data_IF_841756571446
#
_entry.id   IF_841756571446
#
_cell.length_a   1.000
_cell.length_b   1.000
_cell.length_c   1.000
_cell.angle_alpha   90.00
_cell.angle_beta   90.00
_cell.angle_gamma   90.00
#
_symmetry.space_group_name_H-M   'P 1'
#
loop_
_entity.id
_entity.type
_entity.pdbx_description
1 polymer ?
#
# COMPACT_ATOMS: atom_id res chain seq x y z
N UNK A 1 -0.31 24.42 -1.88
CA UNK A 1 -0.28 23.61 -3.03
C UNK A 1 -0.55 21.96 -2.72
N UNK A 2 -1.24 20.67 -3.08
CA UNK A 2 -0.90 19.91 -2.65
C UNK A 2 -0.45 18.78 -3.71
N UNK A 3 0.46 19.26 -4.31
CA UNK A 3 1.59 18.59 -5.56
C UNK A 3 1.25 17.15 -4.94
N UNK A 4 2.03 17.04 -4.22
CA UNK A 4 2.28 15.29 -3.83
C UNK A 4 0.86 14.60 -3.61
N UNK A 5 0.05 14.87 -3.17
CA UNK A 5 -1.39 14.52 -2.97
C UNK A 5 -1.82 13.94 -4.57
N UNK A 6 -1.49 15.16 -5.06
CA UNK A 6 -2.74 15.06 -5.97
C UNK A 6 -1.76 13.86 -7.29
N UNK A 7 -0.39 14.05 -7.33
CA UNK A 7 0.68 13.42 -7.59
C UNK A 7 0.24 11.29 -8.01
N UNK A 8 0.29 11.41 -6.21
CA UNK A 8 0.45 9.77 -5.67
C UNK A 8 -1.43 9.17 -5.80
N UNK A 9 -2.12 10.37 -5.55
CA UNK A 9 -3.83 10.02 -5.81
C UNK A 9 -3.11 9.38 -7.13
N UNK A 10 -2.95 9.68 -8.07
CA UNK A 10 -2.90 10.08 -9.38
C UNK A 10 -1.91 8.41 -9.98
N UNK A 11 -1.02 8.45 -9.13
CA UNK A 11 0.09 7.17 -9.44
C UNK A 11 -0.63 6.32 -8.79
N UNK A 12 -1.50 6.23 -7.76
CA UNK A 12 -2.51 4.77 -7.56
C UNK A 12 -3.17 4.09 -8.20
N UNK A 13 -3.96 4.99 -9.43
CA UNK A 13 -4.75 3.85 -10.23
C UNK A 13 -4.00 3.33 -11.01
N UNK A 14 -2.79 3.33 -12.11
CA UNK A 14 -2.26 2.67 -12.98
C UNK A 14 -1.35 1.51 -11.43
N UNK A 15 -0.93 1.35 -10.73
CA UNK A 15 -0.20 0.67 -9.67
C UNK A 15 -1.29 -0.53 -9.13
N UNK A 16 -2.53 -0.03 -8.96
CA UNK A 16 -4.13 -0.73 -8.53
C UNK A 16 -4.54 -1.34 -9.47
N UNK A 17 -4.27 -1.44 -10.96
CA UNK A 17 -4.94 -2.05 -11.95
C UNK A 17 -3.93 -3.57 -12.40
N UNK A 18 -2.36 -2.95 -12.64
CA UNK A 18 -1.57 -3.50 -12.32
C UNK A 18 -1.33 -4.49 -11.36
N UNK A 19 -1.47 -4.28 -10.33
CA UNK A 19 -2.01 -5.28 -8.75
C UNK A 19 -2.69 -6.53 -9.18
N UNK A 20 -3.92 -5.44 -9.84
CA UNK A 20 -5.20 -6.50 -9.70
C UNK A 20 -4.73 -7.61 -10.87
N UNK A 21 -4.32 -6.71 -11.93
CA UNK A 21 -4.20 -7.90 -13.39
C UNK A 21 -2.98 -9.25 -12.68
N UNK A 22 -2.16 -8.53 -12.08
CA UNK A 22 -1.27 -9.94 -12.17
C UNK A 22 -1.50 -10.58 -10.70
N UNK A 23 -2.36 -10.22 -10.23
CA UNK A 23 -3.21 -11.25 -9.12
C UNK A 23 -3.92 -12.72 -9.52
N UNK A 24 -4.28 -11.91 -10.67
CA UNK A 24 -5.07 -13.69 -11.55
C UNK A 24 -6.16 -13.53 -11.33
N UNK A 25 -6.96 -12.98 -10.07
CA UNK A 25 -8.22 -13.25 -9.82
C UNK A 25 -7.70 -14.49 -8.85
N UNK A 26 -6.60 -14.72 -8.28
CA UNK A 26 -6.67 -15.30 -7.06
C UNK A 26 -5.12 -17.01 -7.50
N UNK A 27 -5.23 -16.81 -8.85
CA UNK A 27 -4.14 -17.63 -9.60
C UNK A 27 -2.56 -17.22 -10.07
N UNK A 28 -2.58 -15.55 -9.91
CA UNK A 28 -1.40 -15.09 -10.04
C UNK A 28 -0.48 -14.76 -8.71
N UNK A 29 0.37 -13.62 -8.66
CA UNK A 29 0.94 -13.18 -7.92
C UNK A 29 0.45 -12.00 -7.10
N UNK A 30 0.40 -12.09 -5.47
CA UNK A 30 0.13 -11.04 -4.65
C UNK A 30 1.56 -10.11 -4.08
N UNK A 31 2.52 -10.47 -4.89
CA UNK A 31 3.87 -9.77 -4.57
C UNK A 31 4.23 -8.20 -4.96
N UNK A 32 3.09 -7.81 -6.07
CA UNK A 32 2.67 -6.54 -6.07
C UNK A 32 1.94 -5.66 -5.22
N UNK A 33 0.70 -6.46 -5.07
CA UNK A 33 -0.12 -6.09 -3.75
C UNK A 33 0.94 -6.00 -2.75
N UNK A 34 1.89 -6.86 -2.19
CA UNK A 34 2.54 -6.61 -0.88
C UNK A 34 3.71 -5.45 -1.49
N UNK A 35 4.26 -5.06 -2.18
CA UNK A 35 4.79 -3.99 -2.74
C UNK A 35 4.70 -2.33 -2.69
N UNK A 36 3.41 -2.67 -3.33
CA UNK A 36 2.58 -1.43 -3.67
C UNK A 36 1.48 -1.03 -2.55
N UNK A 37 0.40 -2.03 -2.01
CA UNK A 37 -0.51 -1.84 -1.25
C UNK A 37 -0.23 -2.66 0.13
N UNK A 38 0.71 -2.46 0.72
CA UNK A 38 0.58 -3.36 1.98
C UNK A 38 -0.23 -2.96 2.96
N UNK A 39 -0.81 -1.50 2.95
CA UNK A 39 -2.07 -1.29 3.66
C UNK A 39 -3.13 -2.51 3.63
N UNK A 40 -3.24 -2.75 2.30
CA UNK A 40 -4.63 -3.13 1.94
C UNK A 40 -4.03 -4.71 1.71
N UNK A 41 -3.30 -4.96 1.80
CA UNK A 41 -3.03 -6.46 1.87
C UNK A 41 -2.77 -6.78 3.47
N UNK A 42 -2.60 -5.89 4.29
CA UNK A 42 -2.97 -6.06 6.18
C UNK A 42 -4.13 -7.02 6.54
N UNK A 43 -5.16 -6.49 5.58
CA UNK A 43 -6.26 -7.31 6.16
C UNK A 43 -6.37 -8.95 6.03
N UNK A 44 -5.05 -9.43 4.70
CA UNK A 44 -5.45 -11.02 5.43
C UNK A 44 -4.63 -11.42 6.52
N UNK A 45 -3.43 -10.57 6.90
CA UNK A 45 -3.28 -11.36 8.31
C UNK A 45 -4.08 -11.08 9.62
N UNK A 46 -4.62 -9.95 9.35
CA UNK A 46 -5.34 -9.69 10.31
C UNK A 46 -6.97 -10.61 10.62
N UNK A 47 -7.76 -10.20 9.11
CA UNK A 47 -8.97 -10.78 8.99
C UNK A 47 -9.06 -12.17 8.17
N UNK A 48 -8.12 -12.57 7.80
CA UNK A 48 -7.22 -13.64 6.58
C UNK A 48 -8.63 -13.53 5.45
N UNK A 49 -8.79 -12.30 4.91
CA UNK A 49 -9.50 -12.09 3.85
C UNK A 49 -9.09 -10.16 3.42
N UNK A 50 -9.07 -10.10 2.13
CA UNK A 50 -8.82 -8.70 1.77
C UNK A 50 -10.46 -7.73 2.18
N UNK A 51 -11.00 -6.99 3.55
CA UNK A 51 -12.14 -6.46 3.15
C UNK A 51 -12.33 -5.39 2.38
N UNK A 52 -13.23 -5.15 2.46
CA UNK A 52 -13.83 -3.62 1.97
C UNK A 52 -12.77 -2.25 2.79
N UNK A 53 -12.82 -2.70 4.14
CA UNK A 53 -11.96 -1.68 4.84
C UNK A 53 -10.40 -1.39 4.57
N UNK A 54 -10.01 -2.55 4.23
CA UNK A 54 -8.64 -3.06 3.53
C UNK A 54 -8.63 -1.94 2.06
N UNK A 55 -9.24 -2.82 1.64
CA UNK A 55 -9.49 -2.04 0.45
C UNK A 55 -9.14 -0.16 0.20
N UNK A 56 -9.68 0.22 0.84
CA UNK A 56 -9.92 1.70 1.47
C UNK A 56 -9.14 2.42 1.94
N UNK A 57 -8.37 1.68 2.74
CA UNK A 57 -6.80 2.13 3.54
C UNK A 57 -6.04 1.66 2.22
N UNK A 58 -6.01 0.71 1.48
CA UNK A 58 -5.05 0.79 0.52
C UNK A 58 -5.39 1.75 -0.75
N UNK A 59 -6.20 2.23 -1.11
CA UNK A 59 -6.53 3.06 -1.90
C UNK A 59 -5.74 4.42 -1.37
N UNK A 60 -6.46 4.43 -0.01
CA UNK A 60 -5.75 5.52 0.79
C UNK A 60 -4.29 6.34 0.85
N UNK A 61 -4.11 5.00 1.12
CA UNK A 61 -2.66 4.78 1.91
C UNK A 61 -2.07 6.19 0.57
N UNK A 62 -1.53 6.25 -0.59
CA UNK A 62 -1.02 7.12 -1.92
C UNK A 62 -1.38 8.50 -1.57
N UNK A 63 -2.66 9.04 -1.26
CA UNK A 63 -3.18 10.53 -0.97
C UNK A 63 -2.54 10.84 0.31
N UNK A 64 -2.57 9.53 1.29
CA UNK A 64 -2.42 10.41 2.90
C UNK A 64 -0.36 10.26 2.90
N UNK A 65 0.02 9.63 2.07
CA UNK A 65 1.24 9.84 1.69
C UNK A 65 1.90 11.15 1.00
N UNK A 66 1.02 11.24 0.30
CA UNK A 66 1.07 12.77 -0.69
C UNK A 66 0.75 13.66 0.06
N UNK A 67 -0.69 13.77 1.28
CA UNK A 67 -0.63 15.25 1.56
C UNK A 67 0.35 15.10 3.11
N UNK A 68 0.90 14.24 3.78
CA UNK A 68 2.09 13.98 4.57
C UNK A 68 3.29 14.70 4.06
N UNK A 69 3.43 14.72 3.01
CA UNK A 69 5.02 15.16 2.08
C UNK A 69 4.32 16.72 1.97
N UNK A 70 3.27 17.25 1.22
CA UNK A 70 2.78 18.54 1.48
C UNK A 70 2.74 18.93 2.45
N UNK A 71 2.15 18.45 3.57
CA UNK A 71 2.13 19.67 5.26
C UNK A 71 3.22 19.45 6.00
N UNK A 72 4.31 18.20 5.65
CA UNK A 72 5.41 18.84 6.73
C UNK A 72 6.58 18.56 5.75
N UNK A 73 6.80 18.47 4.31
CA UNK A 73 7.47 18.90 3.72
C UNK A 73 8.62 17.25 2.80
N UNK A 74 8.76 17.30 1.64
CA UNK A 74 9.40 16.29 1.11
C UNK A 74 10.74 15.56 1.74
N UNK A 75 11.48 16.23 1.83
CA UNK A 75 12.65 15.87 3.13
C UNK A 75 12.66 15.29 4.08
N UNK A 76 11.58 15.77 4.65
CA UNK A 76 11.23 15.58 6.11
C UNK A 76 10.30 14.19 6.12
N UNK A 77 9.17 14.52 5.36
CA UNK A 77 8.32 13.01 5.37
C UNK A 77 8.86 11.63 4.48
N UNK A 78 9.51 12.13 3.46
CA UNK A 78 9.82 11.05 2.99
C UNK A 78 10.26 9.68 3.72
N UNK A 79 11.71 9.86 4.27
CA UNK A 79 12.14 8.90 4.89
C UNK A 79 11.35 8.21 5.90
N UNK A 80 10.30 8.82 6.47
CA UNK A 80 9.69 7.99 7.49
C UNK A 80 8.78 7.10 7.01
N UNK A 81 8.11 8.22 5.79
CA UNK A 81 6.73 7.41 5.10
C UNK A 81 7.08 6.03 4.61
N UNK A 82 8.62 6.19 3.90
CA UNK A 82 9.06 4.74 3.06
C UNK A 82 9.57 3.97 4.18
N UNK A 83 9.71 4.49 5.47
CA UNK A 83 10.23 3.57 6.92
C UNK A 83 8.92 2.58 7.29
N UNK A 84 8.25 3.64 6.91
CA UNK A 84 6.53 2.60 7.97
C UNK A 84 6.56 1.71 7.06
N UNK A 85 6.71 2.31 5.62
CA UNK A 85 5.88 1.26 4.32
C UNK A 85 7.11 -0.42 4.12
N UNK A 86 7.96 0.03 3.95
CA UNK A 86 8.79 -0.97 4.31
C UNK A 86 8.88 -1.78 5.81
N UNK A 87 8.81 -1.34 7.18
CA UNK A 87 7.78 -2.09 8.04
C UNK A 87 6.94 -2.83 8.02
N UNK A 88 5.86 -2.28 7.09
CA UNK A 88 4.74 -2.88 6.90
C UNK A 88 4.60 -4.35 5.39
N UNK A 89 5.64 -3.70 5.03
CA UNK A 89 6.03 -4.82 3.78
C UNK A 89 6.73 -6.02 4.46
N UNK A 90 7.93 -5.96 5.62
CA UNK A 90 8.75 -6.58 6.36
C UNK A 90 7.53 -7.57 6.98
N UNK A 91 6.61 -6.84 7.89
CA UNK A 91 5.45 -7.79 8.70
C UNK A 91 5.10 -8.23 8.03
N UNK A 92 4.49 -7.85 7.06
CA UNK A 92 3.58 -8.65 6.55
C UNK A 92 4.07 -9.81 5.77
N UNK A 93 5.15 -9.89 5.36
CA UNK A 93 5.86 -10.97 4.31
C UNK A 93 6.10 -12.21 5.29
N UNK A 94 6.43 -11.65 6.76
CA UNK A 94 7.19 -12.78 7.86
C UNK A 94 5.92 -13.14 8.05
N UNK A 95 4.62 -12.33 8.65
CA UNK A 95 3.71 -12.79 9.25
C UNK A 95 3.01 -13.88 8.19
N UNK A 96 2.87 -13.55 6.72
CA UNK A 96 2.16 -14.29 6.14
C UNK A 96 2.58 -15.65 5.65
N UNK A 97 4.04 -15.76 5.58
CA UNK A 97 5.56 -17.13 5.30
C UNK A 97 5.17 -17.94 6.57
N UNK A 98 4.59 -17.56 7.55
CA UNK A 98 4.30 -17.92 8.72
C UNK A 98 3.45 -19.18 9.07
N UNK A 99 2.29 -18.67 8.61
CA UNK A 99 0.76 -18.84 8.43
C UNK A 99 0.46 -19.48 6.86
N UNK A 100 1.54 -20.29 6.17
CA UNK A 100 1.26 -21.50 5.27
C UNK A 100 2.00 -22.95 5.89
#
# INVERSE_FOLDING_TARGET
>A
MYKYTILFSLLAIPLAIITIFLAGGGHGTYLPFLIFFPLGLLGTVLENEITTLFIVLGILQFPVYGFVMDKFGLKKAWPFLLGIHLILIAVIFILKNNNF
#
